data_IF_581765114333
#
_entry.id   IF_581765114333
#
_cell.length_a   1.000
_cell.length_b   1.000
_cell.length_c   1.000
_cell.angle_alpha   90.00
_cell.angle_beta   90.00
_cell.angle_gamma   90.00
#
_symmetry.space_group_name_H-M   'P 1'
#
loop_
_entity.id
_entity.type
_entity.pdbx_description
1 polymer ?
#
# COMPACT_ATOMS: atom_id res chain seq x y z
N UNK A 1 10.60 30.29 -5.26
CA UNK A 1 11.34 28.65 -5.05
C UNK A 1 9.69 27.65 -5.31
N UNK A 2 10.45 27.15 -6.02
CA UNK A 2 9.08 25.95 -6.78
C UNK A 2 8.83 24.58 -5.60
N UNK A 3 8.14 24.70 -5.46
CA UNK A 3 7.87 23.57 -3.70
C UNK A 3 6.85 22.15 -4.90
N UNK A 4 7.98 21.04 -4.92
CA UNK A 4 7.15 20.02 -5.64
C UNK A 4 6.57 19.05 -4.37
N UNK A 5 7.17 18.88 -3.40
CA UNK A 5 6.94 17.65 -2.38
C UNK A 5 5.99 18.61 -0.93
N UNK A 6 4.65 17.80 -1.01
CA UNK A 6 3.93 18.51 -0.10
C UNK A 6 2.88 16.89 0.15
N UNK A 7 2.49 16.39 0.94
CA UNK A 7 1.22 15.68 1.68
C UNK A 7 1.76 15.90 3.25
N UNK A 8 0.41 15.53 3.53
CA UNK A 8 0.27 15.26 5.03
C UNK A 8 -1.16 14.49 5.42
N UNK A 9 -2.15 14.09 4.52
CA UNK A 9 -3.06 13.23 4.85
C UNK A 9 -3.55 12.76 3.31
N UNK A 10 -4.68 11.74 2.91
CA UNK A 10 -5.08 10.58 2.21
C UNK A 10 -6.05 11.60 1.45
N UNK A 11 -7.05 12.74 2.06
CA UNK A 11 -7.91 13.41 1.55
C UNK A 11 -7.49 14.91 0.67
N UNK A 12 -6.30 15.58 1.09
CA UNK A 12 -6.39 16.88 0.67
C UNK A 12 -6.30 17.13 -0.75
N UNK A 13 -6.21 18.00 -1.50
CA UNK A 13 -6.99 18.48 -3.02
C UNK A 13 -5.03 17.87 -3.64
N UNK A 14 -5.31 16.43 -4.32
CA UNK A 14 -3.88 16.15 -5.02
C UNK A 14 -3.80 16.97 -6.79
N UNK A 15 -2.32 17.15 -6.76
CA UNK A 15 -1.98 17.93 -7.81
C UNK A 15 -0.81 17.39 -8.88
N UNK A 16 0.03 16.39 -7.40
CA UNK A 16 1.26 15.65 -8.20
C UNK A 16 0.83 14.22 -7.80
N UNK A 17 0.96 13.58 -8.60
CA UNK A 17 0.93 11.58 -8.34
C UNK A 17 2.24 10.96 -9.05
N UNK A 18 2.52 9.83 -8.70
CA UNK A 18 3.34 8.73 -9.23
C UNK A 18 2.27 7.85 -9.35
N UNK A 19 2.32 7.56 -10.77
CA UNK A 19 1.42 6.04 -11.31
C UNK A 19 2.39 5.47 -11.14
N UNK A 20 1.60 3.97 -10.69
CA UNK A 20 3.06 2.88 -11.02
C UNK A 20 3.06 2.03 -12.61
N UNK A 21 3.81 1.57 -12.90
CA UNK A 21 3.53 0.81 -14.01
C UNK A 21 3.78 -1.20 -14.23
N UNK A 22 3.15 -1.67 -15.05
CA UNK A 22 2.81 -3.12 -14.89
C UNK A 22 4.03 -3.82 -16.04
N UNK A 23 5.43 -2.48 -16.88
CA UNK A 23 6.28 -3.36 -17.84
C UNK A 23 7.47 -4.31 -16.59
N UNK A 24 7.65 -5.24 -17.31
CA UNK A 24 8.64 -6.38 -16.84
C UNK A 24 8.32 -7.22 -15.39
N UNK A 25 7.11 -6.47 -14.87
CA UNK A 25 6.76 -7.36 -13.36
C UNK A 25 6.61 -8.78 -14.07
N UNK A 26 7.11 -9.57 -12.52
CA UNK A 26 7.31 -11.01 -12.64
C UNK A 26 6.23 -11.75 -11.35
N UNK A 27 5.82 -12.84 -11.37
CA UNK A 27 5.91 -13.92 -10.11
C UNK A 27 6.97 -13.94 -9.37
N UNK A 28 7.15 -13.47 -8.11
CA UNK A 28 8.66 -14.07 -7.64
C UNK A 28 8.49 -15.27 -6.97
N UNK A 29 9.43 -15.63 -7.09
CA UNK A 29 9.41 -17.20 -6.23
C UNK A 29 9.03 -17.25 -4.34
N UNK A 30 8.81 -18.65 -3.94
CA UNK A 30 8.14 -18.55 -2.86
C UNK A 30 9.24 -18.04 -1.81
N UNK A 31 9.10 -16.98 -0.82
CA UNK A 31 10.28 -16.92 0.16
C UNK A 31 9.38 -16.62 1.84
N UNK A 32 10.21 -16.84 2.49
CA UNK A 32 9.76 -16.15 3.97
C UNK A 32 8.66 -16.05 4.36
N UNK A 33 8.52 -14.49 3.82
CA UNK A 33 7.37 -13.61 4.02
C UNK A 33 6.04 -13.91 3.25
N UNK A 34 6.00 -14.21 1.53
CA UNK A 34 5.15 -14.70 0.83
C UNK A 34 5.34 -15.73 -0.13
N UNK A 35 3.97 -16.22 0.20
CA UNK A 35 4.28 -17.76 -1.24
C UNK A 35 3.02 -17.59 -1.99
N UNK A 36 3.60 -17.21 -3.12
CA UNK A 36 2.69 -16.49 -4.45
C UNK A 36 1.46 -17.64 -4.78
N UNK A 37 0.62 -17.40 -4.38
CA UNK A 37 -0.72 -18.44 -4.54
C UNK A 37 -0.87 -18.45 -6.02
N UNK A 38 -0.46 -19.28 -6.64
CA UNK A 38 -0.86 -19.56 -8.07
C UNK A 38 -2.06 -20.26 -8.12
N UNK A 39 -2.83 -20.48 -8.55
CA UNK A 39 -4.27 -21.46 -8.90
C UNK A 39 -3.74 -22.70 -9.16
N UNK A 40 -4.21 -23.42 -8.71
CA UNK A 40 -4.04 -24.98 -9.42
C UNK A 40 -4.28 -25.14 -10.50
N UNK A 41 -3.56 -25.86 -11.62
CA UNK A 41 -4.11 -26.15 -13.17
C UNK A 41 -3.36 -24.98 -13.74
N UNK A 42 -3.34 -23.75 -13.45
CA UNK A 42 -2.89 -22.60 -14.28
C UNK A 42 -1.28 -23.04 -14.78
N UNK A 43 -0.83 -22.45 -15.74
CA UNK A 43 0.23 -22.43 -16.54
C UNK A 43 1.37 -22.03 -16.18
N UNK A 44 0.64 -21.34 -14.56
CA UNK A 44 2.23 -20.90 -13.89
C UNK A 44 2.05 -21.74 -12.66
N UNK A 45 1.83 -22.76 -12.44
CA UNK A 45 1.91 -23.41 -11.08
C UNK A 45 3.35 -24.33 -10.93
N UNK A 46 3.97 -23.98 -10.33
CA UNK A 46 5.09 -23.69 -9.27
C UNK A 46 5.99 -23.24 -10.18
N UNK A 47 5.65 -22.24 -10.98
CA UNK A 47 6.56 -21.58 -12.08
C UNK A 47 6.47 -20.08 -11.05
N UNK A 48 8.04 -19.49 -11.11
CA UNK A 48 8.28 -17.81 -11.46
C UNK A 48 8.71 -17.09 -12.50
N UNK A 49 9.04 -16.01 -12.26
CA UNK A 49 9.05 -15.02 -13.41
C UNK A 49 8.26 -14.22 -14.22
N UNK A 50 8.93 -13.77 -15.39
CA UNK A 50 8.27 -12.86 -16.51
C UNK A 50 6.33 -13.32 -16.00
N UNK A 51 5.73 -11.90 -16.01
CA UNK A 51 4.15 -12.44 -16.37
C UNK A 51 3.73 -12.68 -17.96
N UNK A 52 2.99 -12.89 -18.04
CA UNK A 52 2.68 -12.78 -19.45
C UNK A 52 2.53 -11.17 -20.16
N UNK A 53 3.02 -11.31 -21.37
CA UNK A 53 2.48 -10.27 -21.95
C UNK A 53 0.93 -9.02 -22.65
N UNK A 54 0.24 -10.52 -22.89
CA UNK A 54 -0.81 -10.04 -23.00
C UNK A 54 -1.12 -9.60 -21.18
N UNK A 55 -1.09 -10.32 -20.36
CA UNK A 55 -1.27 -9.60 -18.91
C UNK A 55 -0.67 -8.32 -18.44
N UNK A 56 0.36 -7.71 -18.93
CA UNK A 56 1.12 -7.15 -19.27
C UNK A 56 0.75 -5.66 -19.60
N UNK A 57 0.20 -5.93 -20.80
CA UNK A 57 -0.37 -5.19 -21.89
C UNK A 57 -1.90 -4.20 -21.60
N UNK A 58 -2.50 -5.22 -20.81
CA UNK A 58 -3.77 -4.41 -20.39
C UNK A 58 -3.76 -4.25 -18.74
N UNK A 59 -2.88 -4.44 -18.22
CA UNK A 59 -2.50 -3.62 -16.73
C UNK A 59 -2.36 -2.33 -17.21
N UNK A 60 -1.17 -2.28 -18.12
CA UNK A 60 -0.74 -0.79 -18.67
C UNK A 60 -1.72 0.14 -19.13
N UNK A 61 -2.58 -0.47 -20.28
CA UNK A 61 -3.48 -0.03 -20.36
C UNK A 61 -4.52 0.62 -20.11
N UNK A 62 -4.50 0.15 -18.92
CA UNK A 62 -5.79 0.55 -17.41
C UNK A 62 -5.03 1.66 -16.91
N UNK A 63 -3.51 1.21 -16.30
CA UNK A 63 -2.56 1.89 -15.82
C UNK A 63 -2.58 3.66 -16.58
N UNK A 64 -2.34 3.26 -17.98
CA UNK A 64 -2.14 4.62 -18.50
C UNK A 64 -3.82 5.44 -19.36
N UNK A 65 -4.69 4.96 -19.19
CA UNK A 65 -5.73 5.42 -19.14
C UNK A 65 -6.25 5.95 -17.55
N UNK A 66 -6.10 5.55 -16.38
CA UNK A 66 -5.66 6.41 -15.67
C UNK A 66 -4.84 7.59 -15.16
N UNK A 67 -3.50 7.36 -15.86
CA UNK A 67 -2.90 8.45 -15.56
C UNK A 67 -3.16 9.18 -16.75
N UNK A 68 -4.19 9.12 -17.99
CA UNK A 68 -4.73 10.67 -18.58
C UNK A 68 -6.30 11.17 -18.06
N UNK A 69 -6.72 10.22 -17.09
CA UNK A 69 -7.61 10.77 -16.26
C UNK A 69 -7.46 11.54 -15.54
N UNK A 70 -6.30 11.26 -14.49
CA UNK A 70 -6.18 12.29 -13.87
C UNK A 70 -5.48 13.70 -14.30
N UNK A 71 -4.58 13.28 -15.32
CA UNK A 71 -4.18 14.65 -16.12
C UNK A 71 -5.53 15.00 -16.58
N UNK A 72 -6.14 14.71 -17.39
CA UNK A 72 -7.11 15.78 -17.61
C UNK A 72 -8.21 16.37 -16.20
N UNK A 73 -8.19 15.85 -15.52
CA UNK A 73 -8.63 16.53 -13.99
C UNK A 73 -7.27 17.60 -13.35
N UNK A 74 -6.47 17.78 -13.87
CA UNK A 74 -5.42 18.99 -13.70
C UNK A 74 -4.22 18.37 -12.84
N UNK A 75 -4.34 17.60 -12.68
CA UNK A 75 -3.30 16.83 -11.45
C UNK A 75 -2.13 16.20 -12.30
N UNK A 76 -0.61 16.78 -11.91
CA UNK A 76 0.32 15.97 -12.67
C UNK A 76 0.80 14.72 -12.34
N UNK A 77 0.59 13.96 -13.44
CA UNK A 77 1.23 12.46 -13.02
C UNK A 77 2.70 12.58 -13.64
N UNK A 78 3.60 11.50 -12.64
CA UNK A 78 5.25 11.16 -12.82
C UNK A 78 4.69 9.46 -12.86
N UNK A 79 5.73 9.11 -13.66
CA UNK A 79 5.69 7.35 -13.86
C UNK A 79 6.81 7.02 -13.69
N UNK A 80 7.22 5.67 -12.70
CA UNK A 80 8.61 4.92 -12.77
C UNK A 80 9.34 4.60 -13.81
N UNK A 81 10.37 4.20 -13.73
CA UNK A 81 11.22 3.70 -14.54
C UNK A 81 11.35 2.45 -14.44
N UNK A 82 10.87 1.37 -15.11
CA UNK A 82 10.75 0.19 -15.13
C UNK A 82 12.42 -0.87 -14.74
N UNK A 83 12.72 -1.71 -13.46
CA UNK A 83 13.90 -2.54 -13.89
C UNK A 83 13.69 -3.56 -14.65
N UNK A 84 14.80 -4.32 -15.34
CA UNK A 84 14.42 -5.53 -15.73
C UNK A 84 14.21 -6.50 -14.14
N UNK A 85 13.06 -7.10 -14.05
CA UNK A 85 12.91 -7.35 -13.08
C UNK A 85 12.79 -9.47 -12.65
N UNK A 86 12.99 -9.93 -14.33
CA UNK A 86 13.17 -11.00 -14.39
C UNK A 86 15.23 -11.64 -14.63
N UNK A 87 15.81 -10.57 -13.04
CA UNK A 87 17.07 -11.11 -13.10
C UNK A 87 16.97 -11.74 -11.55
N UNK A 88 18.07 -12.46 -11.15
CA UNK A 88 18.62 -13.06 -9.69
C UNK A 88 19.42 -11.96 -9.15
N UNK A 89 18.49 -11.56 -7.84
CA UNK A 89 19.03 -10.58 -6.93
C UNK A 89 20.33 -11.34 -5.83
N UNK A 90 20.44 -10.90 -5.34
CA UNK A 90 21.14 -11.38 -4.00
C UNK A 90 22.22 -10.35 -3.38
N UNK A 91 21.84 -10.31 -2.05
CA UNK A 91 22.52 -9.40 -0.93
C UNK A 91 23.66 -10.48 -0.24
N UNK A 92 24.61 -9.90 0.77
CA UNK A 92 25.87 -11.17 1.37
C UNK A 92 24.87 -12.13 2.25
N UNK A 93 23.59 -12.28 2.68
CA UNK A 93 22.40 -12.86 3.36
C UNK A 93 21.53 -13.77 2.69
N UNK A 94 21.32 -13.42 1.86
CA UNK A 94 20.45 -14.07 0.38
C UNK A 94 20.51 -13.78 -0.85
N UNK A 95 19.65 -14.75 -1.46
CA UNK A 95 19.31 -14.35 -2.81
C UNK A 95 17.91 -14.87 -3.67
N UNK A 96 17.17 -13.95 -4.42
CA UNK A 96 16.05 -14.65 -5.01
C UNK A 96 16.29 -14.53 -6.53
N UNK A 97 15.38 -15.37 -6.85
CA UNK A 97 15.33 -16.01 -8.36
C UNK A 97 14.66 -14.65 -9.40
N UNK A 98 13.86 -13.91 -8.64
CA UNK A 98 13.77 -12.68 -9.39
C UNK A 98 13.05 -11.42 -8.54
N UNK A 99 12.86 -10.35 -9.29
CA UNK A 99 12.12 -9.23 -8.10
C UNK A 99 10.55 -9.42 -8.84
N UNK A 100 9.57 -8.29 -8.15
CA UNK A 100 8.08 -8.38 -8.68
C UNK A 100 7.72 -7.20 -9.25
N UNK A 101 8.28 -5.90 -8.91
CA UNK A 101 7.88 -5.36 -10.38
C UNK A 101 7.26 -3.47 -9.78
N UNK A 102 7.23 -2.74 -10.60
CA UNK A 102 6.94 -1.66 -9.65
C UNK A 102 5.71 -0.44 -10.11
N UNK A 103 4.69 -1.69 -9.89
CA UNK A 103 3.26 -0.81 -9.87
C UNK A 103 2.62 -0.51 -9.16
N UNK A 104 2.94 -0.60 -7.57
CA UNK A 104 2.47 -0.29 -6.63
C UNK A 104 3.67 0.56 -5.70
N UNK A 105 3.64 1.96 -6.16
CA UNK A 105 4.42 2.86 -5.67
C UNK A 105 4.17 3.20 -4.10
N UNK A 106 3.01 2.73 -3.86
CA UNK A 106 2.55 3.17 -2.34
C UNK A 106 3.15 2.15 -1.10
N UNK A 107 3.39 1.33 -1.96
CA UNK A 107 4.27 0.29 -0.82
C UNK A 107 5.37 0.85 -0.27
N UNK A 108 6.30 1.30 -1.05
CA UNK A 108 7.46 1.65 -1.53
C UNK A 108 8.04 2.83 -0.93
N UNK A 109 7.13 3.95 -1.45
CA UNK A 109 7.34 5.70 -1.16
C UNK A 109 6.29 6.05 0.02
N UNK A 110 6.66 6.30 0.67
CA UNK A 110 5.95 7.35 1.78
C UNK A 110 6.39 8.81 1.61
N UNK A 111 5.01 9.70 0.89
CA UNK A 111 5.61 11.19 1.46
C UNK A 111 4.96 11.77 2.42
N UNK A 112 5.58 12.35 3.39
CA UNK A 112 4.75 12.84 4.18
C UNK A 112 5.83 14.30 4.58
N UNK A 113 4.90 15.67 4.60
CA UNK A 113 5.21 16.87 4.63
C UNK A 113 5.63 17.20 3.14
N UNK A 114 7.38 17.63 3.44
CA UNK A 114 7.95 17.79 2.17
C UNK A 114 9.06 16.88 2.36
N UNK A 115 8.80 15.74 2.76
CA UNK A 115 9.65 14.46 2.74
C UNK A 115 9.24 13.24 2.27
N UNK A 116 10.24 12.61 1.28
CA UNK A 116 9.48 10.99 0.50
C UNK A 116 10.56 10.31 1.16
N UNK A 117 9.91 9.32 1.86
CA UNK A 117 10.94 8.34 2.60
C UNK A 117 10.67 6.75 1.69
N UNK A 118 11.65 6.44 1.32
CA UNK A 118 11.84 4.98 0.67
C UNK A 118 11.59 4.34 1.87
N UNK A 119 10.74 3.10 1.76
CA UNK A 119 10.26 2.04 2.83
C UNK A 119 11.88 1.01 3.26
N UNK A 120 11.21 0.71 4.19
CA UNK A 120 12.61 -1.02 4.46
C UNK A 120 12.26 -2.02 3.23
N UNK A 121 10.86 -1.98 3.39
CA UNK A 121 10.34 -3.12 2.20
C UNK A 121 10.78 -4.68 2.85
N UNK A 122 9.60 -5.56 3.30
CA UNK A 122 9.69 -6.81 4.08
C UNK A 122 9.98 -8.10 3.25
N UNK A 123 9.67 -8.12 1.93
CA UNK A 123 9.96 -8.69 0.61
C UNK A 123 11.00 -9.22 0.01
N UNK A 124 11.93 -10.28 -0.05
CA UNK A 124 13.07 -10.50 -0.55
C UNK A 124 13.06 -9.69 -1.98
N UNK A 125 12.19 -10.39 -2.79
CA UNK A 125 11.46 -9.92 -4.13
C UNK A 125 11.62 -8.62 -4.63
N UNK A 126 11.21 -7.60 -3.11
CA UNK A 126 10.82 -6.24 -3.56
C UNK A 126 12.10 -5.46 -2.79
N UNK A 127 12.92 -5.52 -2.44
CA UNK A 127 14.22 -5.16 -1.62
C UNK A 127 14.54 -4.02 -2.47
N UNK A 128 14.62 -4.29 -3.63
CA UNK A 128 15.41 -2.94 -4.67
C UNK A 128 14.12 -2.36 -5.26
N UNK A 129 12.88 -2.43 -5.47
CA UNK A 129 12.18 -1.89 -5.73
C UNK A 129 11.92 -0.42 -5.71
N UNK A 130 12.97 0.29 -4.56
CA UNK A 130 12.80 1.86 -4.50
C UNK A 130 13.81 2.00 -5.72
N UNK A 131 14.97 1.65 -6.53
CA UNK A 131 15.31 1.65 -7.83
C UNK A 131 14.98 2.57 -8.98
N UNK A 132 13.25 2.00 -9.06
CA UNK A 132 12.18 2.70 -10.28
C UNK A 132 11.86 3.99 -9.86
N UNK A 133 12.09 4.40 -8.55
CA UNK A 133 11.58 5.47 -8.41
C UNK A 133 12.89 6.49 -7.97
N UNK A 134 13.64 6.10 -7.67
CA UNK A 134 15.08 7.16 -7.50
C UNK A 134 15.51 8.08 -8.63
N UNK A 135 14.86 7.92 -9.72
CA UNK A 135 15.03 8.81 -10.80
C UNK A 135 14.03 10.37 -10.76
N UNK A 136 12.83 10.07 -10.15
CA UNK A 136 11.95 10.97 -9.55
C UNK A 136 12.42 11.45 -8.86
N UNK A 137 12.76 10.78 -7.60
CA UNK A 137 12.92 11.54 -6.26
C UNK A 137 14.18 12.38 -6.08
N UNK A 138 15.21 11.57 -6.89
CA UNK A 138 16.52 12.43 -7.44
C UNK A 138 16.27 14.26 -8.19
N UNK A 139 15.12 14.45 -9.77
CA UNK A 139 14.69 14.99 -10.11
C UNK A 139 13.56 15.94 -9.38
N UNK A 140 13.10 15.67 -8.31
CA UNK A 140 12.26 16.73 -7.50
C UNK A 140 13.15 17.19 -6.66
N UNK A 141 14.53 16.69 -5.79
CA UNK A 141 15.58 16.75 -4.92
C UNK A 141 15.83 17.94 -5.57
N UNK A 142 16.10 17.71 -6.67
CA UNK A 142 17.00 19.34 -7.75
C UNK A 142 16.11 20.25 -7.88
N UNK A 143 15.27 20.10 -7.95
CA UNK A 143 14.23 21.18 -8.31
C UNK A 143 13.27 21.81 -7.42
N UNK A 144 13.06 21.19 -5.86
CA UNK A 144 13.05 21.81 -4.61
C UNK A 144 13.80 21.52 -3.98
N UNK A 145 13.96 23.13 -3.28
CA UNK A 145 15.29 22.78 -2.10
C UNK A 145 14.55 22.44 -0.47
N UNK A 146 13.26 22.70 -0.48
CA UNK A 146 12.85 22.12 0.76
C UNK A 146 12.82 20.74 0.99
N UNK A 147 12.88 20.09 -0.25
CA UNK A 147 11.97 18.65 -0.40
C UNK A 147 13.26 17.80 0.35
N UNK A 148 13.03 16.71 1.43
CA UNK A 148 14.00 15.91 1.94
C UNK A 148 13.75 14.42 1.18
N UNK A 149 14.68 14.05 0.81
CA UNK A 149 14.93 12.52 0.30
C UNK A 149 15.66 11.40 0.85
N UNK A 150 14.88 10.74 1.72
CA UNK A 150 15.48 9.94 3.18
C UNK A 150 15.29 8.43 2.44
N UNK A 151 16.48 7.48 2.89
CA UNK A 151 16.02 6.45 2.88
C UNK A 151 16.01 5.61 4.23
N UNK A 152 14.70 4.63 4.40
CA UNK A 152 15.48 3.96 5.92
C UNK A 152 15.94 3.26 5.81
N UNK A 153 16.60 2.52 7.10
CA UNK A 153 17.72 1.39 7.17
C UNK A 153 17.29 0.19 6.55
N UNK A 154 18.29 0.23 5.48
CA UNK A 154 18.16 -1.18 4.62
C UNK A 154 18.06 -2.15 5.46
N UNK A 155 16.95 -3.53 5.66
CA UNK A 155 17.15 -4.68 6.65
C UNK A 155 17.96 -5.26 5.53
N UNK A 156 18.27 -6.46 6.36
CA UNK A 156 19.31 -7.50 5.67
C UNK A 156 18.36 -8.52 5.39
N UNK A 157 17.39 -8.84 6.26
CA UNK A 157 16.06 -10.05 5.28
C UNK A 157 16.88 -11.34 5.63
N UNK A 158 17.48 -11.73 6.95
CA UNK A 158 18.12 -13.00 7.12
C UNK A 158 16.70 -13.90 7.45
N UNK A 159 17.00 -15.26 7.55
CA UNK A 159 15.87 -16.04 8.26
C UNK A 159 15.69 -15.96 9.46
N UNK A 160 16.63 -15.24 10.53
CA UNK A 160 16.05 -14.68 11.66
C UNK A 160 15.00 -13.66 11.78
N UNK A 161 14.44 -12.71 10.50
CA UNK A 161 13.58 -12.10 10.52
C UNK A 161 12.13 -12.32 9.84
N UNK A 162 12.25 -13.79 9.87
CA UNK A 162 10.83 -14.69 9.89
C UNK A 162 10.79 -15.09 10.98
N UNK A 163 9.39 -15.71 11.04
CA UNK A 163 9.28 -16.96 11.81
C UNK A 163 9.12 -17.90 10.88
N UNK A 164 9.93 -19.42 11.47
CA UNK A 164 10.06 -20.19 10.32
C UNK A 164 8.61 -21.39 10.04
N UNK A 165 8.69 -21.52 8.69
CA UNK A 165 7.09 -21.76 8.62
C UNK A 165 5.94 -21.44 8.56
N UNK A 166 5.77 -20.07 8.85
CA UNK A 166 4.98 -19.12 9.24
C UNK A 166 3.65 -19.64 8.12
N UNK A 167 4.06 -19.99 6.59
CA UNK A 167 3.37 -19.54 6.01
C UNK A 167 2.83 -20.93 5.42
N UNK A 168 3.26 -22.16 6.22
CA UNK A 168 2.98 -23.71 5.90
C UNK A 168 1.40 -23.83 5.70
N UNK A 169 1.13 -24.61 4.59
CA UNK A 169 0.19 -25.22 4.48
C UNK A 169 -0.89 -26.12 5.77
N UNK A 170 -0.05 -26.42 6.73
CA UNK A 170 -0.04 -27.40 7.77
C UNK A 170 -0.72 -26.69 8.56
N UNK A 171 -1.08 -24.98 8.89
CA UNK A 171 -1.06 -23.81 9.32
C UNK A 171 -2.84 -23.62 8.93
N UNK A 172 -3.95 -24.12 10.15
CA UNK A 172 -5.54 -24.08 9.13
C UNK A 172 -5.57 -22.28 9.43
N UNK A 173 -6.74 -21.75 8.63
CA UNK A 173 -6.96 -20.79 8.92
C UNK A 173 -7.00 -19.70 10.85
N UNK A 174 -8.05 -21.06 10.88
CA UNK A 174 -8.39 -20.75 12.66
C UNK A 174 -6.83 -20.03 13.17
N UNK A 175 -5.69 -21.84 13.16
CA UNK A 175 -4.81 -21.44 13.81
C UNK A 175 -4.39 -20.16 13.61
N UNK A 176 -3.95 -19.33 12.58
CA UNK A 176 -3.58 -18.76 11.76
C UNK A 176 -4.24 -17.14 12.78
N UNK A 177 -5.37 -17.23 12.60
CA UNK A 177 -6.08 -15.98 13.24
C UNK A 177 -6.16 -16.00 14.74
N UNK A 178 -5.82 -17.41 15.82
CA UNK A 178 -5.16 -16.88 16.91
C UNK A 178 -4.01 -16.58 16.98
N UNK A 179 -2.78 -17.23 15.93
CA UNK A 179 -1.19 -16.23 15.71
C UNK A 179 -1.44 -14.67 15.81
N UNK A 180 -2.52 -14.30 14.46
CA UNK A 180 -2.22 -12.79 14.04
C UNK A 180 -3.21 -12.28 15.72
N UNK A 181 -3.79 -12.87 16.25
CA UNK A 181 -4.74 -12.48 17.69
C UNK A 181 -3.47 -12.16 18.75
N UNK A 182 -2.87 -13.30 18.64
CA UNK A 182 -1.61 -13.06 20.12
C UNK A 182 -0.64 -11.69 19.24
N UNK A 183 -0.59 -11.28 18.14
CA UNK A 183 0.42 -10.23 17.31
C UNK A 183 1.67 -11.02 17.05
N UNK A 184 1.55 -12.52 16.68
CA UNK A 184 2.91 -13.18 16.28
C UNK A 184 2.37 -13.07 14.76
N UNK A 185 3.52 -12.72 14.18
CA UNK A 185 3.24 -12.63 12.68
C UNK A 185 4.41 -13.24 11.73
N UNK A 186 4.62 -13.24 10.43
CA UNK A 186 5.45 -14.05 9.91
C UNK A 186 6.77 -13.13 9.63
N UNK A 187 6.79 -11.90 10.26
CA UNK A 187 7.92 -10.91 10.34
C UNK A 187 8.26 -10.81 12.28
N UNK A 188 9.47 -11.20 12.52
CA UNK A 188 9.83 -11.02 13.24
C UNK A 188 10.53 -9.35 14.23
N UNK A 189 10.68 -9.03 15.37
CA UNK A 189 11.31 -7.89 15.56
C UNK A 189 12.62 -7.92 15.80
N UNK A 190 13.38 -8.82 14.76
CA UNK A 190 14.78 -8.54 14.44
C UNK A 190 15.32 -7.31 13.93
N UNK A 191 14.97 -6.84 13.21
CA UNK A 191 15.29 -5.86 12.13
C UNK A 191 13.83 -4.42 12.42
N UNK A 192 14.10 -3.56 11.67
CA UNK A 192 13.18 -2.80 11.86
C UNK A 192 12.33 -2.47 10.24
N UNK A 193 10.92 -3.23 10.53
CA UNK A 193 10.26 -3.77 8.69
C UNK A 193 9.33 -2.60 8.82
N UNK A 194 8.87 -1.93 7.82
CA UNK A 194 7.90 -1.45 7.55
C UNK A 194 7.33 -1.11 6.04
N UNK A 195 5.99 -1.42 5.08
CA UNK A 195 5.67 -1.04 3.93
C UNK A 195 5.19 0.08 4.25
N UNK A 196 5.14 0.85 3.32
CA UNK A 196 4.87 2.11 2.82
C UNK A 196 2.98 2.42 2.89
N UNK A 197 2.65 1.66 2.57
CA UNK A 197 1.47 1.30 2.13
C UNK A 197 0.73 0.58 3.98
N UNK A 198 1.54 0.34 4.87
CA UNK A 198 0.73 0.34 6.27
C UNK A 198 0.66 1.20 6.77
N UNK A 199 0.83 2.69 6.19
CA UNK A 199 0.94 4.00 7.06
C UNK A 199 -0.41 4.70 6.61
N UNK A 200 -1.46 5.20 7.35
CA UNK A 200 -2.20 6.32 6.79
C UNK A 200 -1.67 7.06 7.61
N UNK A 201 -1.80 8.14 6.82
CA UNK A 201 -1.39 10.10 7.03
C UNK A 201 -2.74 10.78 7.34
N UNK A 202 -2.76 11.30 8.74
CA UNK A 202 -4.08 11.63 9.10
C UNK A 202 -3.39 13.52 9.57
N UNK A 203 -2.94 13.90 8.85
CA UNK A 203 -2.22 15.30 9.76
C UNK A 203 -0.98 14.90 10.38
N UNK A 204 -1.55 15.10 11.71
CA UNK A 204 -0.44 15.59 12.69
C UNK A 204 -0.10 13.62 13.34
N UNK A 205 -0.98 13.02 12.93
CA UNK A 205 -1.11 11.46 13.58
C UNK A 205 -1.02 10.75 12.09
N UNK A 206 -0.10 9.43 12.51
CA UNK A 206 0.44 8.34 11.63
C UNK A 206 -0.63 6.88 12.10
N UNK A 207 -1.11 6.33 11.63
CA UNK A 207 -1.57 5.09 11.83
C UNK A 207 -1.17 3.74 11.31
N UNK A 208 -0.59 3.21 11.42
CA UNK A 208 0.10 2.00 11.12
C UNK A 208 -0.21 0.59 12.03
N UNK A 209 -0.29 -0.08 10.64
CA UNK A 209 -0.86 -1.61 10.87
C UNK A 209 0.73 -2.20 11.47
N UNK A 210 0.45 -2.92 12.17
CA UNK A 210 0.94 -4.31 12.82
C UNK A 210 0.80 -5.61 11.97
N UNK A 211 1.55 -6.18 11.16
CA UNK A 211 1.53 -7.36 10.69
C UNK A 211 2.40 -7.89 9.81
N UNK A 212 2.07 -8.17 8.84
CA UNK A 212 3.25 -9.15 8.03
C UNK A 212 4.40 -8.11 7.29
N UNK A 213 4.18 -7.51 7.46
CA UNK A 213 4.78 -6.47 6.29
C UNK A 213 5.39 -5.24 7.12
N UNK A 214 4.95 -4.37 8.23
CA UNK A 214 5.44 -3.64 9.41
C UNK A 214 5.08 -4.47 10.91
N UNK A 215 6.39 -4.38 11.62
CA UNK A 215 6.86 -4.91 12.89
C UNK A 215 6.62 -3.15 13.90
N UNK A 216 7.01 -4.04 15.28
CA UNK A 216 6.93 -2.86 16.05
C UNK A 216 8.12 -1.87 16.04
N UNK A 217 9.30 -2.55 15.72
CA UNK A 217 10.40 -1.52 15.18
C UNK A 217 10.38 -0.96 14.59
N UNK A 218 10.04 -0.73 13.12
CA UNK A 218 9.15 -0.28 12.47
C UNK A 218 8.39 0.84 12.63
N UNK A 219 7.61 0.98 13.39
CA UNK A 219 6.63 1.81 14.29
C UNK A 219 7.11 2.42 15.10
N UNK A 220 8.02 2.09 16.03
CA UNK A 220 9.29 2.55 16.53
C UNK A 220 10.35 3.56 15.98
N UNK A 221 10.58 3.19 14.95
CA UNK A 221 11.70 4.08 13.86
C UNK A 221 10.89 4.92 13.46
N UNK A 222 10.00 4.88 13.10
CA UNK A 222 8.91 6.04 12.44
C UNK A 222 8.78 7.32 13.29
N UNK A 223 8.14 6.80 14.72
CA UNK A 223 8.15 8.06 15.98
C UNK A 223 9.59 8.63 15.91
N UNK A 224 10.52 7.97 16.01
CA UNK A 224 11.93 8.66 16.26
C UNK A 224 12.04 9.27 14.64
N UNK A 225 12.04 8.56 13.80
CA UNK A 225 12.35 9.76 12.76
C UNK A 225 11.13 11.19 12.28
N UNK A 226 10.04 10.94 12.80
CA UNK A 226 8.95 11.84 12.54
C UNK A 226 8.54 12.71 13.93
N UNK A 227 9.74 13.04 14.56
CA UNK A 227 9.48 13.60 15.57
C UNK A 227 7.94 14.49 15.98
N UNK A 228 7.64 15.37 15.14
CA UNK A 228 6.48 16.26 15.17
C UNK A 228 4.96 15.36 14.87
N UNK A 229 5.07 14.08 14.67
CA UNK A 229 4.02 13.14 14.33
C UNK A 229 3.43 12.23 15.57
N UNK A 230 2.52 11.56 15.88
CA UNK A 230 2.07 10.51 16.67
C UNK A 230 2.19 9.67 16.27
N UNK A 231 2.24 8.30 16.68
CA UNK A 231 2.47 7.45 15.78
C UNK A 231 1.47 6.20 16.58
N UNK A 232 0.29 5.60 16.16
CA UNK A 232 -0.47 4.69 16.23
C UNK A 232 -0.83 3.57 15.62
N UNK A 233 -0.07 2.43 16.68
CA UNK A 233 -0.11 1.49 16.02
C UNK A 233 -1.85 0.54 16.06
N UNK A 234 -2.03 0.22 15.06
CA UNK A 234 -3.63 -0.62 15.00
C UNK A 234 -3.37 -1.97 14.34
N UNK A 235 -4.29 -3.15 15.24
CA UNK A 235 -4.23 -4.39 14.89
C UNK A 235 -5.72 -4.68 14.33
N UNK A 236 -5.37 -5.68 13.07
CA UNK A 236 -6.94 -6.71 12.58
C UNK A 236 -6.89 -7.85 13.04
N UNK A 237 -7.32 -8.38 14.15
CA UNK A 237 -6.72 -9.84 14.54
C UNK A 237 -7.88 -10.58 14.28
N UNK A 238 -8.53 -9.96 12.89
CA UNK A 238 -9.57 -10.67 12.04
C UNK A 238 -9.22 -11.48 10.82
N UNK A 239 -7.96 -10.29 10.17
CA UNK A 239 -7.32 -10.68 9.47
C UNK A 239 -6.25 -11.75 9.46
N UNK A 240 -6.62 -12.99 9.04
CA UNK A 240 -5.19 -14.07 8.79
C UNK A 240 -4.58 -13.73 7.59
N UNK A 241 -4.20 -12.69 7.11
CA UNK A 241 -3.08 -12.03 6.22
C UNK A 241 -3.10 -10.56 6.36
N UNK A 242 -2.81 -10.17 7.15
CA UNK A 242 -2.60 -8.63 7.31
C UNK A 242 -1.60 -7.76 7.06
N UNK A 243 -1.41 -7.71 5.51
CA UNK A 243 -0.63 -6.93 4.80
C UNK A 243 -1.56 -5.54 4.27
N UNK A 244 -0.70 -4.45 4.58
CA UNK A 244 -1.24 -3.11 4.03
C UNK A 244 -2.74 -3.01 4.60
N UNK A 245 -2.66 -2.18 5.19
CA UNK A 245 -3.99 -1.13 6.09
C UNK A 245 -4.79 -0.64 5.05
N UNK A 246 -4.36 -0.12 3.53
CA UNK A 246 -5.13 1.00 2.44
C UNK A 246 -6.54 -0.21 2.03
N UNK A 247 -6.31 -1.21 2.69
CA UNK A 247 -7.72 -2.27 1.57
C UNK A 247 -8.42 -2.98 2.98
N UNK A 248 -7.83 -2.60 4.32
CA UNK A 248 -8.91 -2.58 5.34
C UNK A 248 -9.70 -1.52 5.81
N UNK A 249 -8.59 -0.34 6.18
CA UNK A 249 -9.03 0.94 6.81
C UNK A 249 -8.88 1.98 6.04
N UNK A 250 -9.72 2.46 5.44
CA UNK A 250 -9.15 3.53 4.22
C UNK A 250 -10.38 5.10 4.85
N UNK A 251 -9.51 6.05 5.14
CA UNK A 251 -10.05 7.78 5.51
C UNK A 251 -10.77 8.16 4.42
N UNK A 252 -11.74 8.92 4.09
CA UNK A 252 -12.28 9.47 3.01
C UNK A 252 -12.12 10.98 3.06
N UNK A 253 -12.70 11.15 4.28
CA UNK A 253 -12.29 12.75 4.41
C UNK A 253 -12.07 12.84 6.16
N UNK A 254 -11.65 14.11 6.53
CA UNK A 254 -11.78 14.36 7.71
C UNK A 254 -13.01 14.03 8.15
N UNK A 255 -13.10 12.83 9.51
CA UNK A 255 -14.62 12.48 10.16
C UNK A 255 -14.72 11.24 9.47
N UNK A 256 -14.55 10.97 8.62
CA UNK A 256 -15.13 9.87 7.94
C UNK A 256 -13.81 8.64 7.81
N UNK A 257 -14.22 7.31 7.61
CA UNK A 257 -13.50 5.98 7.39
C UNK A 257 -14.28 4.94 6.94
N UNK A 258 -14.22 4.00 5.73
CA UNK A 258 -14.33 2.95 6.15
C UNK A 258 -13.67 1.74 6.32
N UNK A 259 -14.35 0.91 7.11
CA UNK A 259 -13.70 -0.47 7.56
C UNK A 259 -13.95 -1.58 7.10
N UNK A 260 -12.79 -2.52 6.80
CA UNK A 260 -13.73 -3.87 6.11
C UNK A 260 -14.50 -4.52 6.89
N UNK A 261 -15.65 -4.93 6.92
CA UNK A 261 -16.51 -5.73 8.26
C UNK A 261 -15.94 -7.24 8.58
N UNK A 262 -15.26 -7.57 8.02
CA UNK A 262 -14.70 -9.07 7.64
C UNK A 262 -13.02 -9.17 8.62
N UNK A 263 -12.76 -7.75 8.68
CA UNK A 263 -11.64 -7.37 9.94
C UNK A 263 -11.65 -6.22 10.29
N UNK A 264 -12.93 -5.84 11.48
CA UNK A 264 -12.90 -5.00 11.83
C UNK A 264 -11.99 -4.39 13.02
N UNK A 265 -11.75 -2.90 13.17
CA UNK A 265 -10.96 -2.41 14.17
C UNK A 265 -11.45 -2.49 15.29
N UNK A 266 -10.44 -3.30 16.75
CA UNK A 266 -11.14 -3.69 17.85
C UNK A 266 -11.64 -1.99 18.50
N UNK A 267 -12.27 -2.85 19.79
CA UNK A 267 -13.03 -1.43 20.47
C UNK A 267 -12.14 -0.55 21.00
N UNK A 268 -11.51 -1.05 21.67
CA UNK A 268 -9.82 -0.23 22.47
C UNK A 268 -9.48 0.77 21.52
N UNK A 269 -9.27 -0.05 20.16
CA UNK A 269 -8.58 0.91 19.03
C UNK A 269 -9.08 1.81 18.46
N UNK A 270 -10.73 1.88 18.25
CA UNK A 270 -12.25 2.87 17.94
C UNK A 270 -11.68 4.13 18.78
N UNK A 271 -12.00 3.75 20.34
CA UNK A 271 -11.67 5.28 20.97
C UNK A 271 -11.17 6.98 20.63
N UNK A 272 -10.24 6.54 19.91
CA UNK A 272 -9.33 7.37 19.70
C UNK A 272 -9.83 8.48 18.32
N UNK A 273 -10.46 7.35 17.49
CA UNK A 273 -11.50 8.16 16.60
C UNK A 273 -12.81 8.87 17.35
N UNK A 274 -13.54 7.92 17.96
CA UNK A 274 -14.76 8.42 18.15
C UNK A 274 -14.75 9.62 18.89
N UNK A 275 -13.68 9.87 20.11
CA UNK A 275 -13.57 10.96 21.16
C UNK A 275 -13.27 12.30 20.26
N UNK A 276 -12.63 12.12 18.93
CA UNK A 276 -12.18 12.69 17.59
C UNK A 276 -13.37 12.49 17.07
N UNK A 277 -14.67 12.76 16.85
CA UNK A 277 -15.57 12.53 16.01
C UNK A 277 -15.42 12.14 14.30
N UNK A 278 -14.60 11.04 14.64
CA UNK A 278 -14.39 10.08 13.52
C UNK A 278 -15.88 8.99 13.10
N UNK A 279 -16.42 8.85 12.43
CA UNK A 279 -17.09 7.67 12.03
C UNK A 279 -16.41 6.87 11.56
N UNK A 280 -16.61 5.56 11.90
CA UNK A 280 -15.72 4.36 10.84
C UNK A 280 -16.99 3.40 10.58
N UNK A 281 -17.16 3.59 9.54
CA UNK A 281 -18.51 2.68 8.78
C UNK A 281 -18.00 1.47 8.23
N UNK A 282 -19.10 0.43 8.05
CA UNK A 282 -18.53 -0.97 7.41
C UNK A 282 -18.62 -0.17 5.75
N UNK A 283 -17.98 -0.89 5.14
CA UNK A 283 -17.22 -0.68 3.25
C UNK A 283 -18.90 -1.86 2.96
N UNK A 284 -18.88 -1.26 1.73
CA UNK A 284 -20.04 -2.19 0.91
C UNK A 284 -19.26 -2.93 0.58
N UNK A 285 -19.84 -4.59 0.39
CA UNK A 285 -19.70 -5.50 0.05
C UNK A 285 -19.34 -5.58 -1.40
N UNK A 286 -17.59 -6.47 -1.47
CA UNK A 286 -17.45 -6.11 -2.85
C UNK A 286 -18.31 -7.21 -3.74
N UNK A 287 -18.01 -6.19 -5.49
CA UNK A 287 -19.19 -6.47 -6.20
C UNK A 287 -18.57 -8.36 -6.90
N UNK A 288 -17.60 -8.61 -6.84
CA UNK A 288 -16.89 -9.43 -7.34
C UNK A 288 -16.55 -10.73 -5.78
N UNK A 289 -16.60 -11.91 -6.03
CA UNK A 289 -16.87 -13.15 -5.18
C UNK A 289 -15.35 -13.27 -4.92
N UNK A 290 -14.68 -13.52 -6.05
CA UNK A 290 -13.16 -13.95 -6.51
C UNK A 290 -12.28 -12.36 -7.11
N UNK A 291 -10.72 -12.71 -6.56
CA UNK A 291 -10.37 -11.61 -7.32
C UNK A 291 -9.82 -11.97 -8.66
N UNK A 292 -9.06 -11.08 -9.35
CA UNK A 292 -8.54 -11.98 -10.61
C UNK A 292 -7.83 -12.49 -10.76
N UNK A 293 -6.99 -13.72 -11.89
CA UNK A 293 -6.01 -14.40 -11.74
C UNK A 293 -4.84 -13.87 -11.68
N UNK A 294 -4.04 -14.89 -10.55
CA UNK A 294 -3.12 -14.30 -10.65
C UNK A 294 -2.94 -12.81 -9.34
N UNK A 295 -3.87 -12.97 -8.56
CA UNK A 295 -3.68 -11.50 -7.76
C UNK A 295 -3.56 -12.43 -6.24
N UNK A 296 -2.71 -11.83 -5.33
CA UNK A 296 -2.28 -12.14 -4.35
C UNK A 296 -3.06 -11.40 -3.04
N UNK A 297 -4.06 -10.68 -3.18
CA UNK A 297 -4.67 -9.44 -2.47
C UNK A 297 -6.15 -10.28 -2.66
N UNK A 298 -6.94 -9.83 -1.56
CA UNK A 298 -8.33 -10.45 -1.20
C UNK A 298 -9.33 -9.44 -1.99
N UNK A 299 -10.48 -10.48 -2.05
CA UNK A 299 -11.68 -9.34 -3.00
C UNK A 299 -12.27 -7.73 -2.49
N UNK A 300 -11.30 -7.63 -1.05
CA UNK A 300 -11.45 -6.26 -0.44
C UNK A 300 -10.72 -5.24 -1.23
N UNK A 301 -9.77 -5.83 -2.31
CA UNK A 301 -9.52 -4.23 -2.51
C UNK A 301 -10.06 -3.58 -3.62
N UNK A 302 -11.80 -3.96 -3.32
CA UNK A 302 -12.63 -2.82 -3.88
C UNK A 302 -12.60 -1.61 -2.97
N UNK A 303 -12.05 -1.66 -1.71
CA UNK A 303 -11.86 -0.53 -0.39
C UNK A 303 -10.45 0.54 -1.18
N UNK A 304 -9.82 0.00 -1.66
CA UNK A 304 -8.72 0.39 -2.10
C UNK A 304 -8.65 2.04 -3.20
N UNK A 305 -9.44 2.67 -2.93
CA UNK A 305 -9.51 3.75 -3.42
C UNK A 305 -9.32 4.77 -3.32
N UNK A 306 -8.96 6.01 -4.30
CA UNK A 306 -8.13 6.96 -4.70
C UNK A 306 -8.97 8.47 -3.88
N UNK A 307 -8.75 9.15 -3.31
CA UNK A 307 -9.65 10.02 -3.10
C UNK A 307 -8.08 11.24 -3.36
N UNK A 308 -9.18 12.23 -4.62
CA UNK A 308 -8.81 12.97 -5.04
C UNK A 308 -8.66 14.45 -4.24
N UNK A 309 -9.39 14.64 -3.56
CA UNK A 309 -9.78 15.49 -2.60
C UNK A 309 -11.12 15.26 -1.58
N UNK A 310 -11.37 15.95 -0.79
CA UNK A 310 -12.56 15.72 0.00
C UNK A 310 -13.72 15.56 -0.62
N UNK A 311 -14.31 15.65 -1.66
CA UNK A 311 -15.55 15.79 -2.31
C UNK A 311 -15.51 14.45 -3.14
N UNK A 312 -14.19 13.94 -4.01
CA UNK A 312 -14.15 13.32 -5.16
C UNK A 312 -13.16 11.79 -5.05
N UNK A 313 -13.67 10.77 -5.46
CA UNK A 313 -13.43 9.50 -5.21
C UNK A 313 -13.15 8.69 -6.32
N UNK A 314 -11.84 8.20 -6.67
CA UNK A 314 -11.80 7.07 -7.90
C UNK A 314 -12.33 5.81 -6.79
N UNK A 315 -12.92 5.23 -7.83
CA UNK A 315 -13.54 4.17 -7.13
C UNK A 315 -13.25 2.74 -8.65
N UNK A 316 -12.82 1.11 -8.29
CA UNK A 316 -12.94 0.48 -9.62
C UNK A 316 -14.36 0.87 -10.17
N UNK A 317 -14.42 0.40 -11.27
CA UNK A 317 -16.07 0.64 -12.28
C UNK A 317 -16.70 -0.04 -12.01
N UNK A 318 -16.70 -1.71 -12.03
CA UNK A 318 -17.00 -2.91 -11.57
C UNK A 318 -17.15 -3.36 -10.20
N UNK A 319 -16.64 -2.45 -9.19
CA UNK A 319 -17.45 -2.00 -7.67
C UNK A 319 -18.32 -1.53 -7.65
N UNK A 320 -19.27 -2.19 -8.29
CA UNK A 320 -20.95 -0.82 -8.64
C UNK A 320 -21.62 -0.75 -7.00
N UNK A 321 -21.20 -2.11 -5.81
CA UNK A 321 -21.82 -1.65 -4.42
C UNK A 321 -20.69 -0.41 -3.80
N UNK A 322 -19.57 -0.16 -3.86
CA UNK A 322 -18.80 0.62 -3.46
C UNK A 322 -18.72 1.84 -4.18
N UNK A 323 -18.99 2.02 -5.56
CA UNK A 323 -19.58 3.04 -6.14
C UNK A 323 -20.58 3.77 -5.43
N UNK A 324 -21.89 2.96 -5.44
CA UNK A 324 -22.97 3.58 -4.62
C UNK A 324 -22.79 3.97 -3.18
N UNK A 325 -22.43 3.31 -2.53
CA UNK A 325 -21.77 3.47 -1.23
C UNK A 325 -21.34 4.87 -0.62
N UNK A 326 -20.18 4.81 -1.98
CA UNK A 326 -19.57 6.41 -1.65
C UNK A 326 -20.22 7.24 -2.49
N UNK A 327 -20.94 7.16 -3.50
CA UNK A 327 -22.02 8.15 -4.11
C UNK A 327 -22.95 8.11 -2.74
N UNK A 328 -23.30 7.39 -2.37
CA UNK A 328 -24.74 7.76 -0.70
C UNK A 328 -24.16 8.81 0.07
N UNK A 329 -22.50 8.51 0.32
CA UNK A 329 -22.10 9.29 1.32
C UNK A 329 -21.47 10.97 0.80
N UNK A 330 -22.31 11.19 -0.59
CA UNK A 330 -22.26 12.64 -1.10
C UNK A 330 -21.11 12.54 -1.83
N UNK A 331 -20.22 12.27 -2.09
CA UNK A 331 -18.78 11.86 -2.69
C UNK A 331 -19.17 11.87 -4.14
N UNK A 332 -18.22 12.50 -5.16
CA UNK A 332 -18.45 12.44 -6.80
C UNK A 332 -17.85 11.43 -6.51
N UNK A 333 -18.07 10.36 -7.64
CA UNK A 333 -17.44 8.62 -7.59
C UNK A 333 -17.17 9.28 -9.49
N UNK A 334 -15.68 8.93 -9.45
CA UNK A 334 -14.89 8.46 -10.29
C UNK A 334 -14.71 6.87 -10.99
N UNK A 335 -15.16 6.51 -11.76
CA UNK A 335 -15.33 5.02 -11.55
C UNK A 335 -13.96 5.06 -12.92
N UNK A 336 -13.49 3.89 -12.54
CA UNK A 336 -12.26 3.98 -13.56
C UNK A 336 -11.87 2.13 -13.69
N UNK A 337 -11.73 2.06 -14.73
CA UNK A 337 -11.57 0.50 -15.41
C UNK A 337 -10.13 0.18 -14.52
N UNK A 338 -9.63 -0.41 -13.86
CA UNK A 338 -8.42 -1.11 -13.21
C UNK A 338 -8.59 -2.50 -12.72
N UNK A 339 -9.29 -3.17 -13.04
CA UNK A 339 -9.60 -4.95 -12.45
C UNK A 339 -8.30 -5.69 -12.94
N UNK A 340 -7.53 -5.28 -14.21
CA UNK A 340 -6.46 -5.91 -15.22
C UNK A 340 -4.82 -5.54 -14.33
N UNK A 341 -5.35 -4.37 -13.91
CA UNK A 341 -4.12 -4.17 -12.87
C UNK A 341 -3.97 -4.76 -11.64
N UNK A 342 -4.75 -4.80 -10.89
CA UNK A 342 -5.01 -5.75 -9.57
C UNK A 342 -3.93 -6.64 -9.34
N UNK A 343 -3.66 -8.25 -10.27
CA UNK A 343 -2.80 -8.62 -9.76
C UNK A 343 -1.15 -8.70 -9.95
N UNK A 344 -1.09 -6.99 -10.04
CA UNK A 344 0.32 -6.50 -10.06
C UNK A 344 0.78 -5.58 -9.12
N UNK A 345 0.17 -5.69 -8.28
CA UNK A 345 0.38 -5.57 -7.06
C UNK A 345 -1.02 -4.54 -5.53
N UNK A 346 -2.06 -4.78 -6.41
CA UNK A 346 -3.52 -3.76 -5.56
C UNK A 346 -3.96 -3.11 -6.26
N UNK A 347 -4.93 -2.04 -6.12
CA UNK A 347 -5.87 -1.50 -7.02
C UNK A 347 -5.56 0.03 -7.14
N UNK A 348 -6.27 1.02 -7.04
CA UNK A 348 -6.18 2.81 -7.27
C UNK A 348 -5.06 3.34 -6.15
N UNK A 349 -5.33 3.20 -4.98
CA UNK A 349 -4.80 3.68 -3.88
C UNK A 349 -2.80 3.25 -3.97
N UNK A 350 -3.20 1.29 -3.79
CA UNK A 350 -1.86 0.77 -4.33
C UNK A 350 -0.85 1.58 -5.45
N UNK A 351 -1.84 1.55 -6.69
CA UNK A 351 -1.15 1.71 -7.81
C UNK A 351 -0.53 3.34 -7.83
N UNK A 352 -0.81 4.46 -6.97
CA UNK A 352 -0.23 5.76 -6.92
C UNK A 352 0.31 5.90 -5.56
N UNK A 353 1.51 6.74 -5.39
CA UNK A 353 2.04 7.83 -4.24
C UNK A 353 1.94 9.40 -4.68
N UNK A 354 1.43 9.77 -3.70
CA UNK A 354 1.57 11.25 -3.60
C UNK A 354 2.61 11.55 -3.76
N UNK A 355 2.88 13.23 -4.48
CA UNK A 355 3.97 14.18 -4.33
C UNK A 355 3.51 15.33 -3.88
N UNK A 356 2.34 15.50 -4.40
CA UNK A 356 2.13 16.72 -3.54
C UNK A 356 0.81 16.86 -3.69
N UNK A 357 -0.15 17.17 -1.93
CA UNK A 357 -1.47 17.52 -2.14
C UNK A 357 -1.53 19.25 -1.41
N UNK A 358 -2.57 19.52 -1.71
CA UNK A 358 -2.95 20.91 -1.43
C UNK A 358 -3.42 21.14 0.21
N UNK A 359 -2.39 21.25 0.65
CA UNK A 359 -2.52 21.29 2.58
C UNK A 359 -1.47 21.67 3.18
N UNK A 360 -1.83 21.00 4.14
CA UNK A 360 -0.66 21.46 5.87
C UNK A 360 -1.12 20.07 6.80
N UNK A 361 0.42 20.64 7.39
CA UNK A 361 -0.20 19.68 8.84
C UNK A 361 -0.81 19.67 9.77
N UNK A 362 -2.15 19.47 9.93
CA UNK A 362 -3.32 20.00 10.71
C UNK A 362 -3.62 18.51 12.07
N UNK A 363 -4.27 19.08 13.03
CA UNK A 363 -4.43 18.14 14.15
C UNK A 363 -5.71 17.73 14.39
N UNK A 364 -6.32 16.20 13.58
CA UNK A 364 -7.46 15.63 13.34
C UNK A 364 -8.10 14.99 14.87
N UNK A 365 -6.81 14.98 15.77
CA UNK A 365 -6.69 14.15 16.89
C UNK A 365 -6.47 15.01 17.74
N UNK A 366 -6.97 16.30 18.39
CA UNK A 366 -6.51 16.82 19.50
C UNK A 366 -6.71 16.48 21.06
N UNK A 367 -7.49 15.09 21.48
CA UNK A 367 -8.15 14.53 22.23
C UNK A 367 -7.39 13.02 22.17
N UNK A 368 -6.32 13.09 22.89
CA UNK A 368 -5.71 11.59 23.24
C UNK A 368 -6.15 10.91 23.59
#
# INVERSE_FOLDING_TARGET
MTKIVNSWNEWDPLKHVIVGRADNCCIPPAEPATDPKIPEGSDMQDVHGPRSEESIDKANIQLDNFSRLLEKRGIKVDRPTPLDFNQKIATPDWENGSMFGCMPPRDVIITLGNEMLEATMSYRSRWFEYLCYRPLLESYFNIDPEMKMESAPKPRLTNESYRENYLSEDISIDERLEMVAKKEFVTTEREILFDAADILRMGKDLFVQHGFTTNLKGSDWLGRHFENHRIHTLNFPGDPYPIHIDATFTPLKPGLIINNPTRPLPNEQRDIFERNDWHIIDAAQPAHNEPPPLCYSSIWLSMNVLVLDPKTVCVEESEVYQCEQISDLGFEVVPVPFRDAYPFGGALHCATTDVYREGKMEDYFPIQ
#
